data_IF_046587774399
#
_entry.id   IF_046587774399
#
_cell.length_a   1.000
_cell.length_b   1.000
_cell.length_c   1.000
_cell.angle_alpha   90.00
_cell.angle_beta   90.00
_cell.angle_gamma   90.00
#
_symmetry.space_group_name_H-M   'P 1'
#
loop_
_entity.id
_entity.type
_entity.pdbx_description
1 polymer ?
#
# COMPACT_ATOMS: atom_id res chain seq x y z
N UNK A 1 -13.22 13.04 -5.44
CA UNK A 1 -11.18 12.91 -5.08
C UNK A 1 -11.40 12.34 -6.81
N UNK A 2 -10.53 12.60 -7.34
CA UNK A 2 -10.95 11.93 -8.93
C UNK A 2 -10.00 10.87 -9.36
N UNK A 3 -10.43 10.01 -10.18
CA UNK A 3 -10.23 8.54 -10.92
C UNK A 3 -8.46 8.54 -10.93
N UNK A 4 -7.82 9.54 -11.32
CA UNK A 4 -6.21 9.88 -11.22
C UNK A 4 -5.69 9.84 -10.03
N UNK A 5 -6.24 10.43 -9.11
CA UNK A 5 -5.57 10.75 -7.84
C UNK A 5 -5.63 9.25 -7.16
N UNK A 6 -6.65 8.85 -6.94
CA UNK A 6 -7.13 6.73 -6.54
C UNK A 6 -5.75 6.25 -7.44
N UNK A 7 -5.88 6.13 -8.64
CA UNK A 7 -4.56 5.23 -9.01
C UNK A 7 -3.26 5.66 -8.96
N UNK A 8 -2.96 6.71 -8.62
CA UNK A 8 -1.72 7.29 -7.95
C UNK A 8 -1.39 7.02 -6.92
N UNK A 9 -2.07 7.28 -6.06
CA UNK A 9 -2.45 6.20 -4.75
C UNK A 9 -1.70 5.32 -4.35
N UNK A 10 -2.61 4.41 -5.06
CA UNK A 10 -2.29 2.95 -5.49
C UNK A 10 -1.12 2.04 -5.93
N UNK A 11 -0.68 3.07 -6.43
CA UNK A 11 0.92 3.65 -7.24
C UNK A 11 1.66 3.06 -6.39
N UNK A 12 1.71 4.50 -5.17
CA UNK A 12 2.58 4.55 -4.33
C UNK A 12 2.44 3.57 -2.92
N UNK A 13 1.09 2.86 -3.13
CA UNK A 13 1.01 2.00 -2.21
C UNK A 13 1.44 0.67 -1.94
N UNK A 14 1.57 0.15 -3.47
CA UNK A 14 2.15 -0.66 -4.03
C UNK A 14 4.04 -0.63 -3.81
N UNK A 15 4.56 0.33 -4.17
CA UNK A 15 5.89 0.59 -3.94
C UNK A 15 6.12 0.69 -2.43
N UNK A 16 5.41 1.30 -1.43
CA UNK A 16 5.84 1.39 0.10
C UNK A 16 5.36 -0.12 0.29
N UNK A 17 4.51 -0.93 0.21
CA UNK A 17 4.68 -2.39 0.10
C UNK A 17 5.56 -2.83 0.17
N UNK A 18 6.48 -2.93 -1.08
CA UNK A 18 7.02 -3.69 -2.23
C UNK A 18 8.80 -3.63 -0.87
N UNK A 19 8.45 -2.16 -0.58
CA UNK A 19 9.89 -1.92 0.19
C UNK A 19 9.25 -2.01 1.81
N UNK A 20 8.81 -1.75 2.68
CA UNK A 20 8.36 -2.58 3.70
C UNK A 20 8.71 -4.00 3.80
N UNK A 21 8.46 -4.97 3.03
CA UNK A 21 9.20 -6.33 2.48
C UNK A 21 10.47 -6.29 2.61
N UNK A 22 11.33 -5.57 1.19
CA UNK A 22 12.64 -5.67 1.55
C UNK A 22 13.29 -5.58 3.01
N UNK A 23 12.84 -4.53 3.72
CA UNK A 23 13.34 -4.31 4.90
C UNK A 23 12.98 -5.24 5.75
N UNK A 24 11.80 -5.87 5.70
CA UNK A 24 11.18 -7.42 6.76
C UNK A 24 12.73 -8.24 6.35
N UNK A 25 12.98 -8.60 5.14
CA UNK A 25 13.85 -9.83 4.62
C UNK A 25 15.50 -9.21 5.29
N UNK A 26 15.83 -8.01 4.47
CA UNK A 26 16.95 -7.29 5.41
C UNK A 26 17.02 -7.41 6.98
N UNK A 27 16.18 -7.45 7.71
CA UNK A 27 15.56 -7.15 8.96
C UNK A 27 16.41 -8.74 9.51
N UNK A 28 15.43 -9.50 8.84
CA UNK A 28 15.82 -10.96 9.12
C UNK A 28 17.60 -11.72 8.65
N UNK A 29 17.78 -11.01 7.67
CA UNK A 29 19.61 -11.23 7.64
C UNK A 29 20.13 -10.82 8.46
N UNK A 30 19.58 -9.67 8.96
CA UNK A 30 20.66 -9.06 10.39
C UNK A 30 20.58 -9.43 11.88
N UNK A 31 19.24 -10.45 12.41
CA UNK A 31 19.07 -11.14 13.30
C UNK A 31 19.63 -12.31 12.89
N UNK A 32 19.65 -13.26 11.95
CA UNK A 32 20.09 -14.56 11.98
C UNK A 32 21.70 -14.07 11.92
N UNK A 33 22.23 -13.12 11.83
CA UNK A 33 23.85 -12.94 12.13
C UNK A 33 23.68 -12.43 13.72
N UNK A 34 22.50 -12.56 14.41
CA UNK A 34 23.07 -12.14 15.90
C UNK A 34 23.30 -10.35 16.05
N UNK A 35 23.00 -9.65 15.03
CA UNK A 35 23.19 -8.39 14.94
C UNK A 35 22.12 -7.50 15.79
N UNK A 36 20.84 -7.84 15.98
CA UNK A 36 19.51 -7.85 16.33
C UNK A 36 18.76 -8.50 16.90
N UNK A 37 18.02 -7.75 18.63
CA UNK A 37 17.28 -8.33 18.60
C UNK A 37 16.12 -8.59 18.42
N UNK A 38 14.74 -9.84 18.40
CA UNK A 38 13.88 -10.26 18.18
C UNK A 38 13.02 -8.92 18.52
N UNK A 39 12.78 -8.37 19.55
CA UNK A 39 12.28 -7.62 20.06
C UNK A 39 11.75 -6.78 19.40
N UNK A 40 12.28 -6.55 18.14
CA UNK A 40 12.53 -5.42 17.49
C UNK A 40 11.55 -5.78 15.85
N UNK A 41 11.67 -6.90 15.57
CA UNK A 41 10.54 -7.78 14.80
C UNK A 41 9.16 -6.91 14.44
N UNK A 42 9.04 -6.19 15.70
CA UNK A 42 7.07 -5.84 15.30
C UNK A 42 7.36 -4.59 14.60
N UNK A 43 8.21 -4.07 14.50
CA UNK A 43 8.63 -2.81 13.29
C UNK A 43 7.70 -3.11 12.12
N UNK A 44 8.94 -3.80 11.53
CA UNK A 44 9.27 -3.94 9.85
C UNK A 44 7.38 -5.19 10.05
N UNK A 45 7.20 -5.61 10.33
CA UNK A 45 6.10 -6.29 10.70
C UNK A 45 4.74 -5.51 10.93
N UNK A 46 4.51 -4.35 11.20
CA UNK A 46 3.78 -3.34 11.72
C UNK A 46 3.70 -2.19 10.27
N UNK A 47 5.22 -2.00 9.85
CA UNK A 47 5.29 -1.93 8.44
C UNK A 47 4.31 -2.37 7.29
N UNK A 48 4.78 -3.49 7.25
CA UNK A 48 4.05 -4.48 6.33
C UNK A 48 2.39 -4.24 6.09
N UNK A 49 2.25 -4.36 7.33
CA UNK A 49 0.26 -4.61 7.92
C UNK A 49 -0.03 -3.27 7.41
N UNK A 50 0.51 -2.08 7.61
CA UNK A 50 -0.36 -1.14 7.57
C UNK A 50 -0.12 -0.82 5.74
N UNK A 51 0.93 -1.05 5.25
CA UNK A 51 0.93 -1.23 3.62
C UNK A 51 -0.21 -2.25 3.11
N UNK A 52 -0.27 -3.65 3.43
CA UNK A 52 -1.33 -4.36 3.06
C UNK A 52 -2.58 -3.66 3.00
N UNK A 53 -3.15 -2.97 4.48
CA UNK A 53 -3.96 -2.67 4.76
C UNK A 53 -4.63 -1.14 3.64
N UNK A 54 -3.26 -0.49 3.81
CA UNK A 54 -3.39 1.15 2.89
C UNK A 54 -3.81 0.82 1.01
N UNK A 55 -3.22 -0.29 0.73
CA UNK A 55 -3.28 -1.63 -0.47
C UNK A 55 -4.60 -1.35 -0.65
N UNK A 56 -5.08 -2.27 0.31
CA UNK A 56 -6.62 -2.60 0.29
C UNK A 56 -7.32 -1.87 0.18
N UNK A 57 -7.62 -0.72 0.97
CA UNK A 57 -8.85 0.36 0.77
C UNK A 57 -8.26 1.40 -0.40
N UNK A 58 -7.33 1.37 -0.66
CA UNK A 58 -6.69 2.12 -2.00
C UNK A 58 -7.23 1.47 -3.16
N UNK A 59 -7.61 0.52 -2.69
CA UNK A 59 -8.15 -0.73 -4.58
C UNK A 59 -9.45 -0.64 -4.17
N UNK A 60 -10.40 -0.74 -3.33
CA UNK A 60 -11.75 -0.50 -3.02
C UNK A 60 -12.22 0.57 -3.09
N UNK A 61 -11.31 2.26 -2.86
CA UNK A 61 -11.45 3.44 -3.42
C UNK A 61 -11.53 3.50 -5.09
N UNK A 62 -10.64 2.63 -5.82
CA UNK A 62 -10.66 2.76 -6.56
C UNK A 62 -12.04 1.66 -7.66
N UNK A 63 -12.58 0.88 -6.81
CA UNK A 63 -13.21 0.08 -7.50
C UNK A 63 -14.79 1.28 -7.36
N UNK A 64 -15.16 1.71 -6.09
CA UNK A 64 -15.97 2.65 -5.84
C UNK A 64 -15.93 3.63 -6.99
N UNK A 65 -15.03 4.80 -7.19
CA UNK A 65 -14.53 5.65 -8.01
C UNK A 65 -15.47 5.12 -9.27
N UNK A 66 -14.37 3.87 -9.78
CA UNK A 66 -14.37 3.17 -11.13
C UNK A 66 -16.45 3.06 -11.35
N UNK A 67 -16.93 2.64 -10.20
CA UNK A 67 -18.39 2.34 -10.37
C UNK A 67 -19.42 3.66 -10.80
N UNK A 68 -18.81 4.81 -9.86
CA UNK A 68 -19.33 6.19 -10.01
C UNK A 68 -19.28 6.42 -11.29
N UNK A 69 -18.18 6.12 -11.99
CA UNK A 69 -17.65 7.21 -13.22
C UNK A 69 -18.71 6.26 -14.46
N UNK A 70 -18.89 4.89 -14.25
CA UNK A 70 -19.91 4.19 -14.98
C UNK A 70 -20.98 4.36 -14.91
N UNK A 71 -21.75 4.59 -13.88
CA UNK A 71 -23.20 4.71 -13.46
C UNK A 71 -23.37 6.46 -13.61
N UNK A 72 -22.87 7.42 -13.39
CA UNK A 72 -23.00 9.34 -14.05
C UNK A 72 -22.87 9.42 -15.38
N UNK A 73 -22.49 8.42 -16.95
CA UNK A 73 -21.60 8.31 -17.55
C UNK A 73 -21.00 9.63 -17.78
N UNK A 74 -19.95 9.75 -18.59
CA UNK A 74 -18.91 10.82 -18.76
C UNK A 74 -19.98 12.45 -19.18
N UNK A 75 -19.36 12.82 -17.77
CA UNK A 75 -19.81 14.22 -17.91
C UNK A 75 -19.59 14.95 -19.00
N UNK A 76 -19.90 15.37 -19.36
CA UNK A 76 -19.81 16.51 -20.76
C UNK A 76 -20.10 17.67 -20.79
N UNK A 77 -19.00 17.97 -20.20
CA UNK A 77 -18.33 19.35 -20.05
C UNK A 77 -17.83 19.60 -21.46
N UNK A 78 -19.04 20.20 -21.36
CA UNK A 78 -19.34 21.23 -23.09
C UNK A 78 -18.71 22.83 -22.20
#
# INVERSE_FOLDING_TARGET
MTLRAARLINKISKVFLASSVVLLILFFAVYMKGGIEFKYVSLPVMACFIGITWLGTSKAAIMALEQEERIEGPKNDN
#
